data_IF_706408787679
#
_entry.id   IF_706408787679
#
_cell.length_a   1.000
_cell.length_b   1.000
_cell.length_c   1.000
_cell.angle_alpha   90.00
_cell.angle_beta   90.00
_cell.angle_gamma   90.00
#
_symmetry.space_group_name_H-M   'P 1'
#
loop_
_entity.id
_entity.type
_entity.pdbx_description
1 polymer ?
#
# COMPACT_ATOMS: atom_id res chain seq x y z
N UNK A 1 -52.77 13.83 -10.47
CA UNK A 1 -51.89 13.36 -8.75
C UNK A 1 -51.69 11.83 -9.14
N UNK A 2 -50.32 12.01 -9.31
CA UNK A 2 -49.42 10.81 -9.28
C UNK A 2 -47.79 11.15 -9.29
N UNK A 3 -47.18 12.19 -8.67
CA UNK A 3 -45.74 12.02 -8.14
C UNK A 3 -45.06 11.36 -7.33
N UNK A 4 -45.06 10.10 -7.65
CA UNK A 4 -44.29 8.97 -6.74
C UNK A 4 -44.07 7.80 -7.55
N UNK A 5 -42.20 8.19 -8.28
CA UNK A 5 -41.60 6.86 -8.72
C UNK A 5 -40.48 7.88 -9.10
N UNK A 6 -39.65 9.25 -9.00
CA UNK A 6 -38.35 8.71 -8.67
C UNK A 6 -37.96 8.29 -7.71
N UNK A 7 -37.58 7.15 -7.50
CA UNK A 7 -37.05 5.99 -6.70
C UNK A 7 -35.73 6.47 -7.08
N UNK A 8 -34.81 7.59 -6.37
CA UNK A 8 -33.62 8.20 -6.49
C UNK A 8 -33.39 7.10 -5.84
N UNK A 9 -32.48 5.76 -6.29
CA UNK A 9 -31.26 5.39 -5.72
C UNK A 9 -30.10 6.24 -5.59
N UNK A 10 -29.80 7.11 -4.81
CA UNK A 10 -28.56 7.17 -4.41
C UNK A 10 -27.83 6.09 -3.86
N UNK A 11 -27.02 5.53 -4.80
CA UNK A 11 -25.62 4.48 -4.81
C UNK A 11 -24.57 5.79 -4.15
N UNK A 12 -24.83 5.71 -3.01
CA UNK A 12 -23.75 5.61 -1.69
C UNK A 12 -22.63 4.61 -1.65
N UNK A 13 -22.16 4.82 -3.29
CA UNK A 13 -20.69 4.25 -3.20
C UNK A 13 -19.65 4.62 -2.88
N UNK A 14 -19.37 4.29 -1.89
CA UNK A 14 -18.01 4.73 -0.57
C UNK A 14 -16.70 4.40 -2.11
N UNK A 15 -15.93 5.54 -1.95
CA UNK A 15 -14.75 5.66 -2.84
C UNK A 15 -13.87 4.71 -1.55
N UNK A 16 -13.21 3.76 -2.63
CA UNK A 16 -11.86 3.24 -1.70
C UNK A 16 -10.98 4.35 -1.54
N UNK A 17 -10.26 4.48 -0.87
CA UNK A 17 -9.08 5.62 -0.01
C UNK A 17 -7.93 4.70 0.32
N UNK A 18 -6.30 5.29 0.00
CA UNK A 18 -5.91 5.19 0.78
C UNK A 18 -4.95 6.76 1.16
N UNK A 19 -4.39 6.41 2.66
CA UNK A 19 -3.58 7.16 3.28
C UNK A 19 -2.90 6.84 3.81
N UNK A 20 -1.50 7.44 3.53
CA UNK A 20 -0.37 7.52 3.98
C UNK A 20 0.98 8.58 4.39
N UNK A 21 1.49 8.34 4.93
CA UNK A 21 3.05 8.86 5.27
C UNK A 21 3.01 10.21 4.51
N UNK A 22 3.25 11.26 4.16
CA UNK A 22 3.56 11.62 2.93
C UNK A 22 5.02 12.03 2.14
N UNK A 23 5.60 12.13 3.78
CA UNK A 23 6.91 12.66 3.31
C UNK A 23 7.55 12.51 4.87
N UNK A 24 9.15 12.37 4.55
CA UNK A 24 10.03 12.31 5.90
C UNK A 24 11.26 12.43 5.32
N UNK A 25 12.09 13.40 5.78
CA UNK A 25 13.45 13.71 6.05
C UNK A 25 14.14 13.30 7.33
N UNK A 26 14.96 12.14 7.06
CA UNK A 26 15.82 11.78 8.20
C UNK A 26 17.33 11.69 7.73
N UNK A 27 18.17 11.75 9.06
CA UNK A 27 19.26 11.10 9.13
C UNK A 27 19.46 9.99 9.00
N UNK A 28 21.28 9.37 8.30
CA UNK A 28 21.43 8.01 8.30
C UNK A 28 21.19 7.60 9.57
N UNK A 29 20.94 6.12 10.04
CA UNK A 29 21.21 5.30 10.91
C UNK A 29 20.02 5.80 11.61
N UNK A 30 19.40 6.99 11.49
CA UNK A 30 17.70 7.14 12.17
C UNK A 30 17.02 5.83 12.09
N UNK A 31 15.83 5.66 12.64
CA UNK A 31 14.41 4.90 12.37
C UNK A 31 13.31 5.43 12.12
N UNK A 32 12.24 4.84 11.64
CA UNK A 32 11.32 5.49 11.05
C UNK A 32 10.04 4.72 10.86
N UNK A 33 8.83 4.82 10.64
CA UNK A 33 7.71 3.86 10.43
C UNK A 33 6.99 4.88 10.05
N UNK A 34 6.27 4.03 8.36
CA UNK A 34 5.64 4.84 7.55
C UNK A 34 4.77 3.94 7.30
N UNK A 35 3.02 4.40 7.61
CA UNK A 35 1.61 4.14 7.74
C UNK A 35 1.08 4.27 6.92
N UNK A 36 0.09 3.38 6.15
CA UNK A 36 -0.46 3.10 5.27
C UNK A 36 -2.59 3.00 5.91
N UNK A 37 -3.34 3.63 6.05
CA UNK A 37 -4.59 3.45 6.49
C UNK A 37 -5.75 3.21 4.88
N UNK A 38 -6.75 2.06 4.60
CA UNK A 38 -7.55 1.97 3.86
C UNK A 38 -8.72 1.51 4.40
N UNK A 39 -9.94 2.26 3.64
CA UNK A 39 -11.36 2.33 3.98
C UNK A 39 -12.76 1.25 3.07
N UNK A 40 -12.07 0.45 2.70
CA UNK A 40 -12.67 -0.51 1.59
C UNK A 40 -12.53 -1.83 1.64
N UNK A 41 -12.02 -2.22 3.38
CA UNK A 41 -11.95 -3.90 3.76
C UNK A 41 -11.14 -4.76 3.27
N UNK A 42 -9.94 -3.77 2.25
CA UNK A 42 -9.47 -4.91 0.99
C UNK A 42 -8.63 -5.76 2.07
N UNK A 43 -8.19 -7.26 1.56
CA UNK A 43 -7.50 -8.13 2.27
C UNK A 43 -6.22 -8.50 1.85
N UNK A 44 -5.87 -7.66 0.57
CA UNK A 44 -4.26 -7.51 0.46
C UNK A 44 -3.82 -5.93 0.69
N UNK A 45 -2.88 -6.01 1.49
CA UNK A 45 -1.88 -4.64 1.02
C UNK A 45 -0.34 -5.24 0.82
N UNK A 46 0.14 -4.28 0.70
CA UNK A 46 1.60 -3.86 -0.22
C UNK A 46 2.10 -2.52 0.30
N UNK A 47 3.22 -2.73 0.27
CA UNK A 47 4.09 -1.18 0.51
C UNK A 47 4.86 -1.77 -0.76
N UNK A 48 5.58 -0.78 -1.64
CA UNK A 48 6.39 -0.81 -2.85
C UNK A 48 7.60 0.46 -2.38
N UNK A 49 9.01 0.58 -2.69
CA UNK A 49 9.95 1.29 -2.75
C UNK A 49 10.36 1.50 -4.54
N UNK A 50 9.93 2.92 -4.76
CA UNK A 50 10.27 3.28 -6.44
C UNK A 50 11.43 4.34 -5.99
N UNK A 51 12.94 4.11 -6.28
CA UNK A 51 14.16 4.88 -6.18
C UNK A 51 14.36 5.58 -7.76
N UNK A 52 15.12 6.60 -8.01
CA UNK A 52 14.93 7.11 -9.09
C UNK A 52 15.72 6.24 -10.26
N UNK A 53 15.10 6.25 -11.42
CA UNK A 53 15.37 5.34 -12.51
C UNK A 53 15.09 3.84 -12.26
N UNK A 54 14.63 3.71 -11.13
CA UNK A 54 13.76 1.87 -10.94
C UNK A 54 12.31 1.61 -11.15
N UNK A 55 11.83 0.32 -11.06
CA UNK A 55 10.66 0.18 -11.32
C UNK A 55 10.16 0.15 -10.16
N UNK A 56 8.83 0.15 -9.70
CA UNK A 56 8.45 -0.40 -8.45
C UNK A 56 9.28 -1.69 -7.95
N UNK A 57 9.72 -1.68 -6.74
CA UNK A 57 10.28 -2.86 -6.16
C UNK A 57 9.18 -3.07 -4.71
N UNK A 58 8.79 -4.54 -4.63
CA UNK A 58 8.31 -4.41 -3.40
C UNK A 58 9.04 -5.22 -2.02
N UNK A 59 8.39 -4.56 -1.35
CA UNK A 59 8.97 -4.29 0.23
C UNK A 59 8.53 -5.37 0.81
N UNK A 60 6.90 -5.35 1.06
CA UNK A 60 6.06 -6.34 1.97
C UNK A 60 4.93 -6.61 1.69
N UNK A 61 4.08 -7.29 1.58
CA UNK A 61 2.80 -7.64 1.33
C UNK A 61 2.25 -8.18 2.39
N UNK A 62 0.95 -8.21 2.62
CA UNK A 62 -0.08 -9.08 3.41
C UNK A 62 -1.33 -9.25 2.95
N UNK A 63 -1.91 -10.81 3.32
CA UNK A 63 -2.77 -11.36 2.59
C UNK A 63 -3.87 -11.18 4.55
N UNK A 64 -4.80 -10.83 4.50
CA UNK A 64 -5.08 -10.34 6.06
C UNK A 64 -4.47 -9.67 7.16
N UNK A 65 -4.81 -9.79 8.10
CA UNK A 65 -3.86 -9.44 9.47
C UNK A 65 -3.30 -10.19 9.93
N UNK A 66 -1.97 -10.12 10.59
CA UNK A 66 -0.91 -10.41 11.36
C UNK A 66 0.00 -11.74 9.99
N UNK A 67 -0.31 -11.63 8.55
CA UNK A 67 0.24 -12.09 7.09
C UNK A 67 1.08 -11.42 6.58
N UNK A 68 2.27 -11.09 6.76
CA UNK A 68 2.83 -9.95 6.69
C UNK A 68 3.96 -11.33 5.54
N UNK A 69 4.38 -10.89 4.62
CA UNK A 69 5.27 -11.66 3.49
C UNK A 69 6.45 -10.89 2.53
N UNK A 70 7.35 -11.42 2.78
CA UNK A 70 8.25 -10.17 2.60
C UNK A 70 8.42 -10.65 1.19
N UNK A 71 8.91 -9.26 0.32
CA UNK A 71 9.12 -8.46 -0.88
C UNK A 71 10.48 -8.90 -1.14
N UNK A 72 10.86 -8.51 -2.94
CA UNK A 72 12.34 -8.54 -3.41
C UNK A 72 12.97 -7.98 -2.36
N UNK A 73 13.03 -6.18 -1.72
CA UNK A 73 13.52 -5.99 -1.04
C UNK A 73 13.06 -5.84 0.38
N UNK A 74 12.85 -6.57 1.25
CA UNK A 74 13.04 -6.90 2.43
C UNK A 74 13.70 -5.92 3.75
N UNK A 75 14.90 -6.35 3.43
CA UNK A 75 16.15 -6.34 4.17
C UNK A 75 16.41 -4.73 4.70
N UNK A 76 16.46 -4.91 6.06
CA UNK A 76 16.48 -3.10 6.38
C UNK A 76 15.11 -2.63 6.78
N UNK A 77 13.82 -3.14 6.20
CA UNK A 77 12.77 -3.14 6.72
C UNK A 77 12.10 -4.42 7.71
N UNK A 78 11.15 -3.97 8.66
CA UNK A 78 9.67 -5.05 8.72
C UNK A 78 8.36 -4.14 8.70
N UNK A 79 7.47 -5.69 8.38
CA UNK A 79 6.17 -4.68 8.01
C UNK A 79 5.00 -5.36 9.22
N UNK A 80 4.39 -4.89 9.52
CA UNK A 80 3.22 -5.36 10.35
C UNK A 80 1.59 -4.74 10.35
N UNK A 81 0.63 -5.78 10.13
CA UNK A 81 -0.19 -5.29 9.68
C UNK A 81 -1.03 -6.14 10.97
N UNK A 82 -1.72 -5.32 11.98
CA UNK A 82 -2.02 -5.46 12.55
C UNK A 82 -3.78 -6.11 12.89
N UNK A 83 -4.41 -5.42 11.65
CA UNK A 83 -5.59 -5.64 11.10
C UNK A 83 -6.26 -5.25 9.54
N UNK A 84 -7.21 -5.38 9.43
CA UNK A 84 -7.39 -4.85 7.26
C UNK A 84 -7.08 -3.78 6.77
N UNK A 85 -6.85 -2.44 7.77
CA UNK A 85 -7.45 -1.04 8.02
C UNK A 85 -6.05 -0.36 7.97
N UNK A 86 -4.71 -0.82 8.98
CA UNK A 86 -3.58 -0.23 8.75
C UNK A 86 -2.71 -1.49 8.45
N UNK A 87 -1.49 -0.90 7.58
CA UNK A 87 -0.51 -1.07 7.37
C UNK A 87 1.07 -0.56 7.51
N UNK A 88 1.58 -0.55 8.69
CA UNK A 88 3.14 -0.06 9.15
C UNK A 88 4.30 -1.06 8.48
N UNK A 89 4.99 -0.17 7.88
CA UNK A 89 6.29 -0.49 7.22
C UNK A 89 7.44 0.14 8.08
N UNK A 90 8.02 -0.46 9.12
CA UNK A 90 9.15 0.04 9.56
C UNK A 90 10.47 0.14 8.83
N UNK A 91 11.32 1.22 9.15
CA UNK A 91 12.87 1.39 8.56
C UNK A 91 13.88 1.27 9.96
N UNK A 92 14.21 0.23 10.00
CA UNK A 92 15.49 -0.29 10.95
C UNK A 92 16.52 0.55 11.46
N UNK A 93 16.94 0.98 10.14
CA UNK A 93 18.10 1.75 10.07
C UNK A 93 18.24 2.39 8.53
N UNK A 94 17.59 3.96 8.51
CA UNK A 94 17.95 5.07 7.55
C UNK A 94 19.37 5.18 6.66
N UNK A 95 19.88 4.69 5.34
CA UNK A 95 20.51 4.30 4.23
C UNK A 95 20.34 5.61 3.63
N UNK A 96 21.18 5.78 2.50
CA UNK A 96 21.09 6.24 1.39
C UNK A 96 20.28 5.80 0.34
N UNK A 97 20.27 4.55 -0.01
CA UNK A 97 19.30 3.48 -0.53
C UNK A 97 18.02 4.06 0.20
N UNK A 98 17.52 4.19 0.75
CA UNK A 98 16.64 4.25 1.64
C UNK A 98 15.77 5.51 0.82
N UNK A 99 16.45 6.64 0.28
CA UNK A 99 15.98 7.70 -0.16
C UNK A 99 15.10 7.34 -1.57
N UNK A 100 13.73 7.31 -1.10
CA UNK A 100 12.62 7.21 -2.34
C UNK A 100 11.69 7.80 -2.47
N UNK A 101 10.61 6.92 -3.19
CA UNK A 101 9.06 6.95 -3.11
C UNK A 101 8.85 6.01 -2.60
N UNK A 102 7.84 5.96 -1.67
CA UNK A 102 7.20 4.65 -0.68
C UNK A 102 5.64 4.99 -1.56
N UNK A 103 4.79 3.54 -1.67
CA UNK A 103 3.43 3.70 -2.40
C UNK A 103 2.93 2.64 -1.70
N UNK A 104 2.11 2.39 -0.95
CA UNK A 104 1.40 1.87 -0.39
C UNK A 104 0.24 1.34 -1.42
N UNK A 105 -0.60 0.22 -1.62
CA UNK A 105 -1.44 -0.47 -2.23
C UNK A 105 -2.58 -1.27 -2.02
N UNK A 106 -3.57 -1.30 -1.70
CA UNK A 106 -4.76 -2.31 -1.24
C UNK A 106 -5.40 -2.59 -2.66
N UNK A 107 -6.04 -3.88 -2.27
CA UNK A 107 -6.77 -4.96 -3.06
C UNK A 107 -8.14 -6.21 -2.40
N UNK A 108 -9.07 -6.20 -2.92
CA UNK A 108 -9.98 -7.30 -2.21
C UNK A 108 -9.26 -8.62 -2.31
N UNK A 109 -8.74 -8.65 -3.40
CA UNK A 109 -7.79 -10.22 -3.89
C UNK A 109 -6.29 -9.58 -4.27
N UNK A 110 -5.26 -11.11 -4.22
CA UNK A 110 -4.36 -11.02 -4.74
C UNK A 110 -4.65 -11.20 -6.11
N UNK A 111 -4.53 -9.83 -7.15
CA UNK A 111 -4.23 -10.10 -8.66
C UNK A 111 -2.42 -10.20 -8.83
N UNK A 112 -2.89 -11.72 -9.67
CA UNK A 112 -1.41 -12.31 -9.86
C UNK A 112 -1.35 -11.22 -10.44
N UNK A 113 0.10 -10.61 -10.45
CA UNK A 113 0.80 -9.69 -11.04
C UNK A 113 1.52 -10.41 -12.52
N UNK A 114 0.95 -11.39 -13.11
CA UNK A 114 1.55 -12.28 -13.86
C UNK A 114 2.09 -11.12 -15.08
N UNK A 115 3.28 -11.00 -15.06
CA UNK A 115 4.15 -10.53 -16.10
C UNK A 115 3.49 -10.04 -17.47
N UNK A 116 2.20 -8.50 -17.35
CA UNK A 116 2.10 -8.14 -18.61
C UNK A 116 2.71 -6.79 -18.56
N UNK A 117 4.10 -6.57 -18.26
CA UNK A 117 4.46 -5.22 -18.41
C UNK A 117 5.29 -4.84 -19.68
N UNK A 118 5.13 -5.72 -20.35
CA UNK A 118 5.68 -6.20 -21.67
C UNK A 118 5.07 -6.64 -22.74
N UNK A 119 3.94 -5.99 -23.07
CA UNK A 119 3.42 -6.13 -23.85
C UNK A 119 2.47 -5.09 -24.87
N UNK A 120 3.52 -3.52 -24.28
CA UNK A 120 2.81 -2.72 -25.28
C UNK A 120 3.83 -2.20 -25.85
N UNK A 121 4.94 -2.54 -27.03
CA UNK A 121 5.64 -1.75 -27.26
C UNK A 121 5.01 -2.11 -29.31
#
# INVERSE_FOLDING_TARGET
MWTVWCVAMYFFGARAEITQTSSLVLKEDEKATLTCSQNDNHNYMSWYLQQPGKGLQLVYYSIGANNEQEGEIHTGYKANRLNLTDFYLDILSVKMNNSAVYFCASSLDTTLQSHLLSLHK
#
